data_IF_911449136197
#
_entry.id   IF_911449136197
#
_cell.length_a   1.000
_cell.length_b   1.000
_cell.length_c   1.000
_cell.angle_alpha   90.00
_cell.angle_beta   90.00
_cell.angle_gamma   90.00
#
_symmetry.space_group_name_H-M   'P 1'
#
loop_
_entity.id
_entity.type
_entity.pdbx_description
1 polymer ?
#
# COMPACT_ATOMS: atom_id res chain seq x y z
N UNK A 1 1.61 -11.54 29.64
CA UNK A 1 0.90 -11.91 28.10
C UNK A 1 0.04 -10.78 28.06
N UNK A 2 0.43 -10.25 26.76
CA UNK A 2 -0.45 -9.51 25.77
C UNK A 2 -1.87 -9.64 25.85
N UNK A 3 -2.96 -8.71 25.92
CA UNK A 3 -3.84 -9.30 26.27
C UNK A 3 -4.64 -9.25 24.69
N UNK A 4 -5.59 -10.06 23.87
CA UNK A 4 -6.17 -10.24 22.69
C UNK A 4 -7.73 -9.64 22.79
N UNK A 5 -7.86 -8.55 22.57
CA UNK A 5 -9.45 -7.82 22.42
C UNK A 5 -10.19 -8.12 20.98
N UNK A 6 -11.42 -8.01 20.83
CA UNK A 6 -12.21 -8.08 19.73
C UNK A 6 -12.95 -9.05 19.33
N UNK A 7 -13.24 -9.54 18.29
CA UNK A 7 -13.91 -10.81 17.65
C UNK A 7 -13.85 -11.17 17.20
N UNK A 8 -14.27 -12.78 16.66
CA UNK A 8 -13.40 -13.57 16.09
C UNK A 8 -14.18 -15.04 16.20
N UNK A 9 -14.65 -15.36 15.06
CA UNK A 9 -15.36 -16.61 14.97
C UNK A 9 -14.72 -17.82 15.11
N UNK A 10 -15.46 -18.53 15.82
CA UNK A 10 -14.60 -19.76 16.64
C UNK A 10 -13.69 -21.01 15.46
N UNK A 11 -14.63 -20.68 14.23
CA UNK A 11 -13.62 -21.53 12.86
C UNK A 11 -12.39 -20.53 12.10
N UNK A 12 -12.21 -19.32 12.74
CA UNK A 12 -10.96 -18.49 12.62
C UNK A 12 -10.02 -18.46 13.85
N UNK A 13 -10.47 -19.09 15.37
CA UNK A 13 -9.75 -19.26 16.57
C UNK A 13 -7.79 -19.30 16.31
N UNK A 14 -8.05 -19.79 15.07
CA UNK A 14 -6.05 -20.48 14.92
C UNK A 14 -5.55 -18.59 14.80
N UNK A 15 -6.24 -17.80 14.13
CA UNK A 15 -5.79 -16.12 13.90
C UNK A 15 -5.38 -16.04 14.97
N UNK A 16 -6.62 -15.73 16.31
CA UNK A 16 -6.19 -15.03 18.05
C UNK A 16 -5.12 -16.20 18.33
N UNK A 17 -5.01 -17.05 18.38
CA UNK A 17 -3.83 -18.05 18.72
C UNK A 17 -2.91 -17.52 17.83
N UNK A 18 -2.30 -17.28 16.95
CA UNK A 18 -1.35 -16.61 16.21
C UNK A 18 -0.92 -15.52 16.98
N UNK A 19 -2.00 -14.08 16.62
CA UNK A 19 -1.88 -13.15 17.24
C UNK A 19 -1.40 -13.25 18.80
N UNK A 20 -1.73 -13.66 19.56
CA UNK A 20 -1.60 -13.82 20.76
C UNK A 20 -0.02 -14.72 21.58
N UNK A 21 0.32 -15.36 19.95
CA UNK A 21 2.14 -15.84 20.33
C UNK A 21 2.59 -14.77 19.74
N UNK A 22 2.53 -14.22 18.74
CA UNK A 22 3.11 -12.91 18.19
C UNK A 22 3.29 -11.37 18.95
N UNK A 23 2.49 -11.58 20.04
CA UNK A 23 2.05 -10.72 20.84
C UNK A 23 3.48 -11.07 21.89
N UNK A 24 3.38 -11.91 22.51
CA UNK A 24 4.20 -12.18 23.01
C UNK A 24 5.43 -12.47 22.90
N UNK A 25 5.85 -12.60 21.69
CA UNK A 25 6.91 -12.44 20.86
C UNK A 25 7.77 -10.93 20.44
N UNK A 26 7.74 -11.03 19.01
CA UNK A 26 7.99 -9.87 18.35
C UNK A 26 7.00 -9.45 17.99
N UNK A 27 5.68 -9.21 18.29
CA UNK A 27 4.93 -8.53 17.94
C UNK A 27 4.76 -7.57 19.08
N UNK A 28 4.57 -5.80 18.57
CA UNK A 28 4.89 -4.85 19.96
C UNK A 28 3.04 -4.82 20.09
N UNK A 29 2.28 -4.18 18.59
CA UNK A 29 1.02 -4.00 18.48
C UNK A 29 0.43 -4.06 17.49
N UNK A 30 -0.44 -4.46 17.18
CA UNK A 30 -1.07 -4.66 15.93
C UNK A 30 -2.63 -4.99 15.85
N UNK A 31 -3.21 -5.09 14.71
CA UNK A 31 -4.38 -5.41 14.42
C UNK A 31 -4.67 -6.33 13.31
N UNK A 32 -5.51 -7.61 13.29
CA UNK A 32 -5.88 -8.34 12.39
C UNK A 32 -7.50 -8.18 11.69
N UNK A 33 -7.53 -8.16 10.45
CA UNK A 33 -9.01 -8.20 10.48
C UNK A 33 -9.26 -9.06 9.06
N UNK A 34 -10.46 -9.63 9.02
CA UNK A 34 -10.71 -10.54 7.86
C UNK A 34 -12.42 -10.48 7.57
N UNK A 35 -12.63 -10.52 6.26
CA UNK A 35 -13.85 -10.36 5.71
C UNK A 35 -14.21 -11.73 4.83
N UNK A 36 -15.05 -12.05 5.34
CA UNK A 36 -15.73 -13.06 4.47
C UNK A 36 -17.14 -13.08 3.75
N UNK A 37 -16.76 -12.86 2.98
CA UNK A 37 -18.59 -12.38 2.37
C UNK A 37 -19.40 -11.59 2.25
N UNK A 38 -18.97 -10.78 2.95
CA UNK A 38 -19.35 -9.32 3.07
C UNK A 38 -19.42 -9.38 5.01
N UNK A 39 -19.33 -10.43 5.63
CA UNK A 39 -19.20 -10.82 7.00
C UNK A 39 -18.31 -10.36 7.43
N UNK A 40 -17.79 -9.48 8.29
CA UNK A 40 -16.60 -9.41 9.39
C UNK A 40 -16.74 -10.15 10.25
N UNK A 41 -15.23 -12.03 9.80
CA UNK A 41 -15.25 -13.18 10.98
C UNK A 41 -14.25 -12.70 11.72
N UNK A 42 -13.30 -11.46 11.54
CA UNK A 42 -12.12 -11.95 12.53
C UNK A 42 -11.91 -10.02 12.54
N UNK A 43 -11.84 -9.43 13.77
CA UNK A 43 -11.52 -8.33 13.99
C UNK A 43 -10.62 -8.42 15.84
N UNK A 44 -9.20 -7.97 15.38
CA UNK A 44 -8.80 -8.47 16.21
C UNK A 44 -7.56 -7.54 16.39
N UNK A 45 -7.29 -7.19 17.55
CA UNK A 45 -5.94 -6.08 18.22
C UNK A 45 -5.47 -6.33 19.55
N UNK A 46 -4.30 -6.25 20.33
CA UNK A 46 -3.73 -6.20 20.52
C UNK A 46 -2.21 -5.82 21.17
N UNK A 47 -1.64 -6.05 22.12
CA UNK A 47 0.02 -5.32 22.26
C UNK A 47 -0.63 -3.79 22.70
N UNK A 48 0.61 -3.14 22.35
CA UNK A 48 1.10 -1.70 22.69
C UNK A 48 1.73 -0.65 21.27
N UNK A 49 0.79 0.68 21.88
CA UNK A 49 1.73 1.71 21.20
C UNK A 49 2.76 2.22 20.98
N UNK A 50 3.38 1.47 22.33
CA UNK A 50 4.78 2.38 22.79
C UNK A 50 5.87 1.23 22.63
N UNK A 51 7.29 1.67 22.74
CA UNK A 51 8.30 0.37 23.15
C UNK A 51 8.23 -0.10 24.04
N UNK A 52 7.86 1.32 25.36
CA UNK A 52 7.90 0.73 27.26
C UNK A 52 6.84 0.05 27.40
N UNK A 53 5.94 0.03 26.66
CA UNK A 53 4.85 -1.43 26.58
C UNK A 53 4.20 -0.35 27.98
N UNK A 54 3.51 0.86 28.11
CA UNK A 54 3.28 1.60 28.40
C UNK A 54 1.59 1.87 28.33
N UNK A 55 1.11 2.26 27.34
CA UNK A 55 -0.10 2.48 26.36
C UNK A 55 -0.90 1.64 25.54
N UNK A 56 -1.38 1.16 26.01
CA UNK A 56 -2.25 -0.32 24.95
C UNK A 56 -2.45 0.35 23.94
N UNK A 57 -2.70 -0.82 23.31
CA UNK A 57 -3.31 -0.87 21.31
C UNK A 57 -5.07 -1.31 21.42
N UNK A 58 -5.68 0.61 21.50
CA UNK A 58 -6.95 0.00 21.44
C UNK A 58 -7.65 -0.02 20.61
N UNK A 59 -8.67 -0.10 20.64
CA UNK A 59 -9.67 -0.31 19.35
C UNK A 59 -9.75 0.70 17.95
N UNK A 60 -9.64 2.08 18.33
CA UNK A 60 -9.48 3.20 17.64
C UNK A 60 -7.75 3.18 16.92
N UNK A 61 -7.24 2.75 18.07
CA UNK A 61 -5.22 2.86 17.51
C UNK A 61 -5.22 2.94 16.16
N UNK A 62 -4.88 3.46 15.02
CA UNK A 62 -4.11 3.65 13.63
C UNK A 62 -2.47 3.65 13.84
N UNK A 63 -2.54 3.55 12.70
CA UNK A 63 -0.68 3.57 12.42
C UNK A 63 -0.74 4.05 10.69
N UNK A 64 0.75 4.02 10.27
CA UNK A 64 1.02 4.39 9.26
C UNK A 64 1.13 3.09 8.65
N UNK A 65 0.71 2.91 7.91
CA UNK A 65 0.37 1.70 6.56
C UNK A 65 1.35 0.95 5.30
N UNK A 66 2.42 2.38 5.73
CA UNK A 66 3.67 1.98 4.36
C UNK A 66 2.61 1.93 3.24
N UNK A 67 3.55 1.10 2.71
CA UNK A 67 2.92 0.67 1.21
C UNK A 67 1.82 0.05 0.65
N UNK A 68 1.10 -0.52 1.95
CA UNK A 68 -0.38 -0.83 1.77
C UNK A 68 -1.26 0.60 1.24
N UNK A 69 -1.03 1.54 1.75
CA UNK A 69 -1.71 2.86 0.84
C UNK A 69 -1.71 2.72 -0.52
N UNK A 70 -0.47 1.98 -1.09
CA UNK A 70 -0.85 1.45 -2.97
C UNK A 70 -2.11 0.96 -3.15
N UNK A 71 -2.82 0.10 -2.46
CA UNK A 71 -3.73 -0.45 -2.85
C UNK A 71 -4.93 0.43 -3.17
N UNK A 72 -4.86 1.71 -1.91
CA UNK A 72 -5.95 2.34 -2.04
C UNK A 72 -5.39 3.37 -3.42
N UNK A 73 -4.47 3.55 -3.52
CA UNK A 73 -4.32 4.54 -4.27
C UNK A 73 -4.64 3.92 -5.86
N UNK A 74 -4.76 2.74 -5.65
CA UNK A 74 -5.09 1.59 -7.21
C UNK A 74 -7.03 1.86 -7.26
N UNK A 75 -7.25 1.96 -6.31
CA UNK A 75 -8.86 1.51 -6.05
C UNK A 75 -8.98 3.02 -6.54
N UNK A 76 -8.36 3.77 -6.11
CA UNK A 76 -8.71 5.58 -6.25
C UNK A 76 -8.72 5.82 -7.74
N UNK A 77 -8.02 5.36 -8.53
CA UNK A 77 -7.76 5.73 -9.99
C UNK A 77 -8.73 3.97 -10.85
N UNK A 78 -9.14 3.41 -10.33
CA UNK A 78 -9.88 2.61 -10.83
C UNK A 78 -11.39 3.08 -10.59
N UNK A 79 -12.18 3.84 -9.48
CA UNK A 79 -13.17 4.35 -8.83
C UNK A 79 -13.46 5.64 -10.52
N UNK A 80 -12.11 6.10 -10.74
CA UNK A 80 -12.44 7.16 -11.89
C UNK A 80 -12.38 6.05 -13.17
N UNK A 81 -11.89 4.88 -13.51
CA UNK A 81 -12.04 4.24 -14.68
C UNK A 81 -13.56 3.77 -14.71
N UNK A 82 -14.00 3.21 -13.54
CA UNK A 82 -15.62 3.06 -13.40
C UNK A 82 -16.78 4.35 -13.99
N UNK A 83 -16.18 5.16 -13.81
CA UNK A 83 -17.15 6.70 -13.81
C UNK A 83 -16.72 7.04 -15.34
N UNK A 84 -15.63 6.26 -15.84
CA UNK A 84 -15.18 6.56 -17.32
C UNK A 84 -14.43 7.80 -17.43
N UNK A 85 -14.07 8.39 -16.30
CA UNK A 85 -13.33 9.49 -16.17
C UNK A 85 -12.08 9.30 -16.24
N UNK A 86 -11.48 7.73 -16.53
CA UNK A 86 -9.91 7.74 -16.38
C UNK A 86 -10.00 6.16 -17.67
N UNK A 87 -8.84 6.39 -18.40
CA UNK A 87 -8.87 4.88 -19.25
C UNK A 87 -7.07 4.94 -19.21
N UNK A 88 -7.18 3.82 -18.04
CA UNK A 88 -5.96 3.21 -18.03
C UNK A 88 -4.64 2.69 -19.24
N UNK A 89 -5.23 2.97 -20.45
CA UNK A 89 -4.75 2.49 -21.72
C UNK A 89 -4.43 4.11 -22.00
N UNK A 90 -5.30 4.77 -21.96
CA UNK A 90 -4.74 6.17 -22.78
C UNK A 90 -3.50 6.61 -22.13
N UNK A 91 -2.72 7.58 -22.81
CA UNK A 91 -1.65 8.22 -22.32
C UNK A 91 -1.49 8.86 -21.48
N UNK A 92 -0.48 8.76 -20.06
CA UNK A 92 -0.64 10.18 -19.15
C UNK A 92 -0.66 11.33 -19.67
N UNK A 93 -0.19 11.40 -21.02
CA UNK A 93 -0.17 13.30 -21.32
C UNK A 93 -1.41 13.69 -21.81
N UNK A 94 -2.22 12.84 -21.94
CA UNK A 94 -3.50 13.03 -21.75
C UNK A 94 -4.19 13.96 -20.74
N UNK A 95 -3.73 13.59 -19.57
CA UNK A 95 -4.01 14.05 -18.24
C UNK A 95 -3.34 15.33 -17.51
N UNK A 96 -1.99 14.57 -17.96
CA UNK A 96 -1.15 15.62 -17.58
C UNK A 96 -0.27 15.53 -18.56
N UNK A 97 -0.01 16.82 -19.53
CA UNK A 97 0.59 16.89 -20.79
C UNK A 97 1.84 17.20 -20.84
N UNK A 98 2.25 17.70 -19.26
CA UNK A 98 3.88 17.97 -18.98
C UNK A 98 4.62 16.91 -18.85
N UNK A 99 4.02 15.51 -18.14
CA UNK A 99 4.45 14.51 -18.26
C UNK A 99 5.02 13.97 -19.81
N UNK A 100 4.85 13.89 -20.81
CA UNK A 100 5.14 14.14 -22.53
C UNK A 100 6.29 14.23 -22.46
N UNK A 101 6.97 15.32 -21.69
CA UNK A 101 8.51 15.12 -22.04
C UNK A 101 9.89 14.54 -21.66
N UNK A 102 10.70 14.05 -22.55
CA UNK A 102 11.62 13.67 -22.24
C UNK A 102 11.65 12.05 -22.83
N UNK A 103 10.69 11.78 -23.87
CA UNK A 103 10.65 10.60 -24.50
C UNK A 103 9.18 10.25 -23.82
N UNK A 104 8.65 10.50 -22.69
CA UNK A 104 7.22 9.18 -21.96
C UNK A 104 5.55 9.92 -22.78
N UNK A 105 6.17 10.53 -23.87
CA UNK A 105 4.80 10.70 -24.61
C UNK A 105 3.52 9.78 -24.69
N UNK A 106 4.58 8.30 -24.85
CA UNK A 106 3.55 7.13 -24.84
C UNK A 106 3.46 6.31 -23.88
N UNK A 107 3.52 6.98 -22.45
CA UNK A 107 3.57 6.13 -21.29
C UNK A 107 1.91 6.20 -20.84
N UNK A 108 1.83 5.26 -20.61
CA UNK A 108 0.32 4.97 -20.34
C UNK A 108 -0.17 5.32 -18.54
N UNK A 109 -1.43 5.24 -18.25
CA UNK A 109 -1.74 5.16 -17.28
C UNK A 109 -1.47 3.70 -16.59
N UNK A 110 -1.65 2.57 -16.76
CA UNK A 110 -1.22 1.09 -16.70
C UNK A 110 0.09 1.34 -16.28
N UNK A 111 0.96 1.83 -17.04
CA UNK A 111 2.40 2.10 -16.83
C UNK A 111 2.75 2.26 -15.32
N UNK A 112 1.77 3.56 -15.10
CA UNK A 112 2.50 4.04 -13.47
C UNK A 112 1.19 3.11 -12.13
N UNK A 113 0.77 2.17 -12.75
CA UNK A 113 -0.14 1.68 -11.56
C UNK A 113 0.51 0.24 -11.58
N UNK A 114 1.28 -0.41 -12.37
CA UNK A 114 1.89 -1.19 -12.82
C UNK A 114 3.54 -0.82 -12.06
N UNK A 115 3.78 -0.22 -12.21
CA UNK A 115 5.32 0.37 -11.68
C UNK A 115 6.46 -0.10 -12.98
N UNK A 116 5.70 -0.45 -14.73
CA UNK A 116 6.64 -0.57 -15.45
C UNK A 116 6.61 1.18 -16.37
N UNK A 117 6.17 2.68 -15.68
CA UNK A 117 6.37 3.54 -16.23
C UNK A 117 8.32 4.60 -16.69
N UNK A 118 9.20 3.44 -15.90
CA UNK A 118 10.60 3.86 -16.39
C UNK A 118 10.96 4.96 -15.09
N UNK A 119 9.98 5.54 -14.20
CA UNK A 119 10.50 6.45 -13.68
C UNK A 119 10.11 6.41 -12.33
N UNK A 120 10.85 5.00 -11.31
CA UNK A 120 10.64 4.43 -10.20
C UNK A 120 11.37 5.55 -8.88
N UNK A 121 11.55 6.65 -9.31
CA UNK A 121 12.06 7.70 -8.28
C UNK A 121 12.46 9.21 -8.98
N UNK A 122 13.28 10.17 -8.27
CA UNK A 122 14.00 11.11 -8.80
C UNK A 122 15.12 11.27 -8.85
N UNK A 123 15.18 11.98 -10.04
CA UNK A 123 16.48 12.50 -10.04
C UNK A 123 17.63 12.98 -9.12
N UNK A 124 18.18 12.71 -8.47
CA UNK A 124 18.76 13.51 -7.66
C UNK A 124 19.63 14.89 -7.82
N UNK A 125 19.88 15.94 -7.30
CA UNK A 125 19.32 15.83 -5.68
C UNK A 125 18.23 15.80 -5.46
N UNK A 126 17.50 15.06 -4.30
CA UNK A 126 15.94 15.20 -4.15
C UNK A 126 15.98 14.49 -2.73
N UNK A 127 14.91 15.51 -1.69
CA UNK A 127 15.10 14.74 -0.34
C UNK A 127 13.79 14.64 0.28
N UNK A 128 13.79 14.02 1.42
CA UNK A 128 12.12 13.92 1.69
C UNK A 128 11.66 15.12 2.23
N UNK A 129 12.37 16.17 2.12
CA UNK A 129 11.00 17.60 2.36
C UNK A 129 10.81 17.72 0.88
N UNK A 130 11.88 18.00 0.23
CA UNK A 130 10.89 17.58 -1.36
C UNK A 130 9.31 16.91 -1.72
N UNK A 131 9.64 15.67 -1.36
CA UNK A 131 8.56 14.76 -1.46
C UNK A 131 7.31 15.67 -0.68
N UNK A 132 7.43 15.85 0.08
CA UNK A 132 5.80 17.18 1.07
C UNK A 132 5.58 18.34 -0.10
N UNK A 133 6.34 18.78 -1.07
CA UNK A 133 5.96 19.76 -2.05
C UNK A 133 5.74 18.89 -3.03
N UNK A 134 4.54 18.86 -2.84
CA UNK A 134 3.53 18.25 -4.36
C UNK A 134 3.69 18.45 -5.82
N UNK A 135 3.70 19.95 -5.99
CA UNK A 135 4.09 21.09 -6.90
C UNK A 135 5.27 20.35 -7.52
N UNK A 136 6.18 20.80 -6.70
CA UNK A 136 7.23 20.05 -7.18
C UNK A 136 7.99 19.00 -7.58
N UNK A 137 7.21 18.00 -6.29
CA UNK A 137 8.14 16.72 -6.58
C UNK A 137 7.25 16.26 -7.88
N UNK A 138 6.24 16.76 -8.34
CA UNK A 138 5.33 16.04 -9.16
C UNK A 138 6.25 16.75 -11.10
N UNK A 139 6.31 18.05 -10.85
CA UNK A 139 7.11 18.83 -12.00
C UNK A 139 8.13 17.80 -12.28
N UNK A 140 9.11 17.83 -11.14
CA UNK A 140 10.49 17.13 -11.37
C UNK A 140 10.20 15.78 -12.08
N UNK A 141 9.00 14.81 -11.94
CA UNK A 141 8.70 13.51 -12.46
C UNK A 141 8.03 13.67 -13.34
N UNK A 142 7.77 15.02 -13.91
CA UNK A 142 7.31 15.36 -15.17
C UNK A 142 8.55 15.46 -16.24
N UNK A 143 8.98 16.20 -15.49
CA UNK A 143 10.76 17.20 -16.45
C UNK A 143 11.43 15.91 -16.71
N UNK A 144 11.74 14.87 -15.76
CA UNK A 144 12.94 13.53 -15.86
C UNK A 144 12.70 12.66 -17.07
N UNK A 145 13.76 12.66 -17.27
CA UNK A 145 13.74 11.03 -18.16
C UNK A 145 13.14 9.78 -17.92
N UNK A 146 12.83 8.51 -18.29
CA UNK A 146 12.83 7.27 -17.58
C UNK A 146 14.20 6.91 -17.50
N UNK A 147 14.28 6.04 -16.28
CA UNK A 147 15.35 5.43 -16.39
C UNK A 147 15.74 3.82 -17.39
N UNK A 148 14.58 3.50 -17.72
CA UNK A 148 14.62 1.98 -18.48
C UNK A 148 13.38 2.63 -19.60
N UNK A 149 13.29 1.82 -20.47
CA UNK A 149 12.00 1.88 -21.56
C UNK A 149 11.16 1.32 -20.85
N UNK A 150 10.07 2.61 -20.71
CA UNK A 150 8.55 2.17 -20.25
C UNK A 150 8.08 0.62 -20.96
N UNK A 151 7.18 0.41 -20.44
CA UNK A 151 6.35 -1.05 -20.54
C UNK A 151 7.13 -2.48 -20.69
N UNK A 152 8.80 -2.33 -20.25
CA UNK A 152 9.73 -3.48 -20.61
C UNK A 152 9.73 -4.19 -19.48
N UNK A 153 10.04 -3.66 -18.35
CA UNK A 153 10.46 -4.25 -16.86
C UNK A 153 9.24 -3.47 -16.13
N UNK A 154 9.19 -4.31 -14.79
CA UNK A 154 9.19 -3.12 -13.90
C UNK A 154 9.75 -2.87 -12.48
N UNK A 155 9.82 -2.07 -12.31
CA UNK A 155 10.85 -1.64 -11.03
C UNK A 155 10.09 -0.39 -10.05
N UNK A 156 9.65 -1.29 -8.83
CA UNK A 156 8.70 -0.95 -7.92
C UNK A 156 9.08 0.86 -7.89
N UNK A 157 8.19 1.66 -7.48
CA UNK A 157 7.67 2.63 -7.91
C UNK A 157 7.87 3.17 -6.18
N UNK A 158 8.74 2.84 -5.48
CA UNK A 158 8.74 2.76 -4.26
C UNK A 158 8.29 4.21 -2.91
N UNK A 159 8.62 5.03 -3.70
CA UNK A 159 8.03 6.45 -2.96
C UNK A 159 7.39 7.22 -3.69
N UNK A 160 7.55 7.42 -5.15
CA UNK A 160 6.53 7.99 -6.17
C UNK A 160 5.19 7.82 -6.47
N UNK A 161 4.91 6.99 -6.13
CA UNK A 161 4.16 5.94 -7.36
C UNK A 161 2.33 6.63 -6.84
N UNK A 162 2.26 7.55 -5.70
CA UNK A 162 1.56 7.97 -4.80
C UNK A 162 1.56 9.57 -5.65
N UNK A 163 2.57 10.24 -6.19
CA UNK A 163 2.67 11.10 -6.65
C UNK A 163 2.43 11.49 -8.37
N UNK A 164 3.10 10.29 -8.90
CA UNK A 164 2.51 9.82 -10.02
C UNK A 164 0.98 9.34 -10.58
N UNK A 165 0.50 8.81 -10.03
CA UNK A 165 -1.29 8.50 -10.34
C UNK A 165 -2.04 9.14 -9.48
N UNK A 166 -1.82 9.91 -8.39
CA UNK A 166 -2.42 10.97 -7.54
C UNK A 166 -2.69 12.33 -8.43
N UNK A 167 -1.36 12.69 -9.42
CA UNK A 167 -1.27 13.85 -10.06
C UNK A 167 -2.34 13.77 -10.87
N UNK A 168 -2.30 12.48 -11.73
CA UNK A 168 -3.55 11.89 -12.90
C UNK A 168 -4.64 12.01 -12.19
N UNK A 169 -5.20 11.83 -11.02
CA UNK A 169 -6.58 12.08 -10.72
C UNK A 169 -6.69 13.44 -9.83
N UNK A 170 -5.76 13.92 -9.47
CA UNK A 170 -6.29 15.62 -9.39
C UNK A 170 -6.53 16.32 -10.43
N UNK A 171 -5.17 15.85 -11.39
CA UNK A 171 -5.61 16.68 -12.50
C UNK A 171 -7.15 16.62 -13.44
N UNK A 172 -7.84 15.05 -13.52
CA UNK A 172 -9.35 14.84 -13.50
C UNK A 172 -10.38 15.46 -12.68
N UNK A 173 -9.92 15.38 -11.21
CA UNK A 173 -10.66 15.92 -10.94
C UNK A 173 -10.87 17.14 -9.73
N UNK A 174 -9.72 18.20 -9.82
CA UNK A 174 -9.72 18.55 -9.05
C UNK A 174 -9.24 18.98 -7.29
N UNK A 175 -9.28 17.87 -7.25
CA UNK A 175 -9.02 17.40 -5.51
C UNK A 175 -7.60 17.23 -5.34
N UNK A 176 -7.18 17.40 -4.08
CA UNK A 176 -5.79 16.55 -3.41
C UNK A 176 -6.29 15.16 -3.48
N UNK A 177 -4.85 14.22 -3.87
CA UNK A 177 -5.17 12.72 -3.50
C UNK A 177 -6.26 12.19 -1.99
N UNK A 178 -5.54 13.23 -1.13
CA UNK A 178 -6.00 12.76 0.16
C UNK A 178 -7.36 12.78 0.44
N UNK A 179 -8.19 14.30 -0.60
CA UNK A 179 -9.40 14.54 -0.39
C UNK A 179 -10.12 13.92 -0.99
N UNK A 180 -9.63 13.35 -2.32
CA UNK A 180 -10.12 12.63 -3.37
C UNK A 180 -10.57 11.38 -2.76
N UNK A 181 -9.53 10.56 -1.62
CA UNK A 181 -9.84 9.04 -0.99
C UNK A 181 -10.88 9.54 0.48
N UNK A 182 -10.95 10.71 0.69
CA UNK A 182 -11.88 11.05 2.45
C UNK A 182 -12.87 11.05 1.08
N UNK A 183 -13.33 11.99 0.14
CA UNK A 183 -14.70 11.84 0.24
C UNK A 183 -15.52 11.23 -0.73
N UNK A 184 -14.66 10.23 -1.53
CA UNK A 184 -15.13 9.22 -2.69
C UNK A 184 -14.78 8.33 -2.15
N UNK A 185 -14.13 7.61 -1.15
CA UNK A 185 -13.87 5.97 -0.50
C UNK A 185 -14.10 6.49 0.71
N UNK A 186 -13.69 6.54 1.50
CA UNK A 186 -13.28 6.56 2.74
C UNK A 186 -14.69 6.87 3.87
N UNK A 187 -14.89 7.94 3.43
CA UNK A 187 -16.32 8.40 4.32
C UNK A 187 -18.01 7.75 3.26
N UNK A 188 -17.81 7.48 1.85
CA UNK A 188 -19.02 6.61 1.55
C UNK A 188 -18.86 5.43 2.29
N UNK A 189 -17.93 4.48 2.64
CA UNK A 189 -17.50 3.02 3.26
C UNK A 189 -17.35 3.04 4.85
N UNK A 190 -17.91 4.08 5.42
CA UNK A 190 -17.89 4.35 6.92
C UNK A 190 -15.81 4.17 7.26
N UNK A 191 -15.28 4.19 6.27
CA UNK A 191 -13.67 3.60 7.08
C UNK A 191 -13.32 4.27 7.76
N UNK A 192 -12.31 3.82 8.69
CA UNK A 192 -11.35 4.76 9.44
C UNK A 192 -10.02 4.59 8.61
N UNK A 193 -10.07 5.23 7.10
CA UNK A 193 -8.95 5.04 6.57
C UNK A 193 -8.48 7.07 6.36
N UNK A 194 -7.55 7.29 5.93
CA UNK A 194 -7.13 8.71 5.47
C UNK A 194 -5.42 8.63 4.90
N UNK A 195 -5.41 9.41 4.19
CA UNK A 195 -4.12 10.14 3.31
C UNK A 195 -3.22 10.84 4.34
N UNK A 196 -1.96 10.60 5.04
CA UNK A 196 -2.28 11.52 5.56
C UNK A 196 -2.69 11.44 7.47
N UNK A 197 -2.51 12.09 8.42
CA UNK A 197 -3.46 12.32 10.07
C UNK A 197 -3.96 13.53 9.81
N UNK A 198 -5.29 13.70 9.96
CA UNK A 198 -5.40 14.69 10.79
C UNK A 198 -5.41 15.17 12.21
N UNK A 199 -4.38 15.99 12.28
CA UNK A 199 -4.38 16.45 13.36
C UNK A 199 -4.99 15.95 14.76
N UNK A 200 -6.38 15.96 15.16
CA UNK A 200 -7.38 15.31 15.95
C UNK A 200 -7.44 14.00 15.78
N UNK A 201 -6.62 13.48 15.34
CA UNK A 201 -6.48 11.86 15.47
C UNK A 201 -5.28 11.03 15.85
N UNK A 202 -4.00 12.19 16.30
CA UNK A 202 -2.71 12.08 16.50
C UNK A 202 -2.82 11.65 17.49
N UNK A 203 -3.82 11.50 18.52
CA UNK A 203 -3.52 11.03 20.16
C UNK A 203 -3.54 9.46 19.74
N UNK A 204 -4.24 8.90 18.99
CA UNK A 204 -4.57 7.81 18.79
C UNK A 204 -3.67 6.99 17.94
N UNK A 205 -2.56 7.63 17.47
CA UNK A 205 -1.65 7.44 16.57
C UNK A 205 -0.30 6.43 17.28
N UNK A 206 -0.26 5.22 16.62
CA UNK A 206 0.65 3.83 17.45
C UNK A 206 1.84 5.12 16.32
N UNK A 207 2.45 5.29 17.55
CA UNK A 207 4.26 5.45 16.86
C UNK A 207 4.92 4.55 15.88
N UNK A 208 5.44 4.74 14.91
CA UNK A 208 6.12 3.53 13.91
C UNK A 208 7.76 3.51 14.77
N UNK A 209 7.64 1.64 15.14
CA UNK A 209 9.24 1.54 15.28
C UNK A 209 9.83 0.78 14.38
N UNK A 210 11.00 1.55 13.98
CA UNK A 210 11.79 1.24 12.70
C UNK A 210 12.47 -0.11 12.90
N UNK A 211 12.75 -1.06 11.12
CA UNK A 211 13.01 -2.36 11.18
C UNK A 211 14.33 -1.75 11.74
N UNK A 212 15.31 -3.35 12.21
CA UNK A 212 16.27 -3.60 12.35
C UNK A 212 17.02 -2.87 10.77
N UNK A 213 18.71 -2.30 11.13
CA UNK A 213 19.37 -1.98 9.86
C UNK A 213 19.04 -3.25 8.97
N UNK A 214 18.43 -2.29 7.30
CA UNK A 214 18.82 -3.04 6.40
C UNK A 214 19.77 -3.41 5.32
N UNK A 215 19.47 -3.38 4.24
CA UNK A 215 20.42 -3.03 3.07
C UNK A 215 21.74 -2.07 3.30
N UNK A 216 22.96 -2.39 2.81
CA UNK A 216 23.28 -1.02 3.14
C UNK A 216 23.32 -0.43 1.71
N UNK A 217 22.68 0.71 1.28
CA UNK A 217 22.68 1.20 -0.17
C UNK A 217 23.99 1.54 -0.71
N UNK A 218 25.13 1.75 0.33
CA UNK A 218 26.84 2.21 -0.23
C UNK A 218 27.38 1.24 -0.65
N UNK A 219 27.00 -0.27 -0.93
CA UNK A 219 27.03 -1.47 -2.00
C UNK A 219 26.70 -1.67 -3.16
N UNK A 220 25.64 -1.32 -2.79
CA UNK A 220 24.76 -1.13 -4.96
C UNK A 220 25.63 -0.16 -5.28
N UNK A 221 25.55 -0.72 -6.80
CA UNK A 221 26.20 0.33 -7.95
C UNK A 221 25.23 1.46 -7.95
N UNK A 222 25.71 2.76 -8.25
CA UNK A 222 24.99 4.26 -8.36
C UNK A 222 24.27 4.41 -9.65
N UNK A 223 24.86 3.06 -10.35
CA UNK A 223 23.85 3.20 -11.72
C UNK A 223 22.70 2.18 -11.96
N UNK A 224 22.68 1.81 -11.02
CA UNK A 224 21.66 1.06 -11.32
C UNK A 224 20.10 1.46 -10.25
N UNK A 225 18.85 1.07 -10.66
CA UNK A 225 17.93 1.73 -10.81
C UNK A 225 17.30 1.21 -9.19
N UNK A 226 18.00 0.13 -8.82
CA UNK A 226 17.58 0.09 -6.96
C UNK A 226 18.23 1.30 -6.29
N UNK A 227 19.56 1.20 -6.44
CA UNK A 227 19.97 2.73 -5.86
C UNK A 227 19.52 4.09 -5.81
N UNK A 228 18.79 4.27 -7.03
CA UNK A 228 18.40 5.40 -7.69
C UNK A 228 17.18 5.47 -7.04
N UNK A 229 16.56 4.97 -6.94
CA UNK A 229 14.94 4.53 -6.64
C UNK A 229 15.20 5.21 -4.62
N UNK A 230 16.13 4.52 -4.24
CA UNK A 230 16.56 4.43 -2.64
C UNK A 230 17.32 5.65 -2.15
N UNK A 231 17.78 5.81 -3.16
CA UNK A 231 18.41 7.32 -2.29
C UNK A 231 18.02 8.87 -2.59
N UNK A 232 17.22 9.05 -3.50
CA UNK A 232 16.37 10.12 -3.85
C UNK A 232 15.03 9.99 -3.66
N UNK A 233 14.30 10.22 -2.43
CA UNK A 233 15.25 10.29 -1.24
C UNK A 233 15.53 9.22 -0.76
N UNK A 234 16.61 9.11 0.59
CA UNK A 234 16.67 7.85 1.44
C UNK A 234 15.69 7.53 2.21
N UNK A 235 15.24 6.28 2.63
CA UNK A 235 13.70 6.12 3.61
C UNK A 235 14.15 6.03 4.84
N UNK A 236 13.46 6.45 5.48
CA UNK A 236 13.42 7.09 6.70
C UNK A 236 12.14 6.26 7.75
N UNK A 237 12.31 5.60 8.37
CA UNK A 237 10.75 5.38 8.96
C UNK A 237 10.67 5.78 9.91
N UNK A 238 11.49 6.46 10.68
CA UNK A 238 11.08 7.56 11.94
C UNK A 238 10.78 8.62 11.67
N UNK A 239 10.47 9.04 9.99
CA UNK A 239 9.73 10.38 9.68
C UNK A 239 8.75 9.99 9.47
N UNK A 240 8.27 8.72 9.68
CA UNK A 240 6.60 8.52 9.61
C UNK A 240 6.09 9.22 11.01
N UNK A 241 6.28 9.48 11.89
CA UNK A 241 5.93 10.13 13.51
C UNK A 241 6.60 11.18 13.49
N UNK A 242 6.77 12.08 12.45
CA UNK A 242 6.96 13.74 12.08
C UNK A 242 5.06 14.01 12.08
N UNK A 243 5.37 15.45 12.20
CA UNK A 243 4.45 16.33 11.72
C UNK A 243 4.36 16.35 10.36
N UNK A 244 5.37 16.95 9.62
CA UNK A 244 5.35 16.97 8.36
C UNK A 244 5.09 15.95 7.53
N UNK A 245 5.22 14.54 7.98
CA UNK A 245 5.09 12.99 7.30
C UNK A 245 3.56 13.03 7.47
N UNK A 246 2.70 13.09 9.07
CA UNK A 246 1.29 13.53 8.81
C UNK A 246 0.54 13.98 8.65
N UNK A 247 1.07 15.57 7.89
CA UNK A 247 0.42 16.37 7.21
C UNK A 247 0.44 16.25 5.90
N UNK A 248 1.56 15.88 5.01
CA UNK A 248 1.72 15.68 3.83
C UNK A 248 0.80 14.73 3.13
N UNK A 249 0.72 14.69 1.43
CA UNK A 249 -0.10 13.72 0.80
C UNK A 249 0.52 13.18 0.10
N UNK A 250 0.64 12.22 0.54
CA UNK A 250 2.06 10.81 0.49
C UNK A 250 0.94 9.19 -0.07
N UNK A 251 0.22 9.77 -1.12
CA UNK A 251 -0.65 8.44 -1.65
C UNK A 251 0.39 6.75 -2.18
N UNK A 252 1.72 7.38 -1.42
CA UNK A 252 1.92 5.44 -1.96
C UNK A 252 2.34 5.14 -0.31
N UNK A 253 2.92 6.16 0.63
CA UNK A 253 3.30 6.00 2.14
C UNK A 253 2.69 6.13 3.06
N UNK A 254 1.56 6.86 3.20
CA UNK A 254 1.07 7.31 4.71
C UNK A 254 0.00 7.34 4.82
N UNK A 255 -1.05 6.32 4.23
CA UNK A 255 -2.47 5.94 4.92
C UNK A 255 -2.10 5.39 6.05
N UNK A 256 -3.28 6.42 7.34
CA UNK A 256 -3.42 6.11 8.33
C UNK A 256 -4.42 5.49 8.70
N UNK A 257 -4.40 4.16 9.35
CA UNK A 257 -5.77 3.40 9.61
C UNK A 257 -4.97 2.22 10.46
N UNK A 258 -6.26 1.16 10.80
CA UNK A 258 -5.91 0.31 11.50
C UNK A 258 -6.91 -1.11 10.15
N UNK A 259 -6.62 -2.24 10.83
CA UNK A 259 -6.80 -3.63 10.18
C UNK A 259 -8.33 -3.28 9.58
N UNK A 260 -9.04 -2.84 10.47
CA UNK A 260 -10.41 -2.96 10.17
C UNK A 260 -10.79 -1.90 8.94
N UNK A 261 -10.34 -0.53 9.39
CA UNK A 261 -10.41 0.62 8.46
C UNK A 261 -9.88 0.13 6.90
N UNK A 262 -8.88 -0.25 7.19
CA UNK A 262 -8.06 -0.98 5.61
C UNK A 262 -9.16 -2.10 5.06
N UNK A 263 -9.49 -2.77 5.93
CA UNK A 263 -10.11 -3.96 5.25
C UNK A 263 -11.82 -3.54 5.06
N UNK A 264 -12.18 -2.26 5.58
CA UNK A 264 -13.73 -2.18 5.15
C UNK A 264 -13.20 -1.38 4.05
N UNK A 265 -12.46 -0.97 3.61
CA UNK A 265 -12.23 -0.35 2.26
C UNK A 265 -11.56 -1.35 1.26
N UNK A 266 -10.96 -2.28 1.31
CA UNK A 266 -10.65 -3.06 0.48
C UNK A 266 -11.68 -4.36 0.03
N UNK A 267 -12.07 -4.41 0.72
CA UNK A 267 -13.43 -6.02 0.96
C UNK A 267 -13.93 -5.51 -0.41
N UNK A 268 -14.39 -4.26 -0.78
CA UNK A 268 -14.79 -3.87 -1.90
C UNK A 268 -14.43 -4.81 -2.98
N UNK A 269 -13.36 -4.62 -3.38
CA UNK A 269 -12.73 -5.37 -4.42
C UNK A 269 -13.04 -6.85 -4.27
N UNK A 270 -12.98 -7.41 -3.23
CA UNK A 270 -13.48 -9.14 -3.06
C UNK A 270 -14.56 -9.64 -3.19
N UNK A 271 -15.94 -8.39 -3.00
CA UNK A 271 -17.31 -8.32 -3.18
C UNK A 271 -17.47 -7.98 -4.46
N UNK A 272 -17.21 -7.91 -5.32
CA UNK A 272 -17.04 -7.58 -6.60
C UNK A 272 -17.70 -5.40 -6.76
N UNK A 273 -17.27 -5.62 -6.28
CA UNK A 273 -17.26 -3.58 -6.35
C UNK A 273 -18.11 -2.92 -5.79
N UNK A 274 -18.97 -3.53 -4.59
CA UNK A 274 -20.07 -3.27 -3.33
C UNK A 274 -20.58 -1.97 -3.60
N UNK A 275 -20.95 -1.39 -5.09
CA UNK A 275 -21.59 -0.17 -5.34
C UNK A 275 -20.98 0.69 -5.43
N UNK A 276 -18.99 0.53 -5.36
CA UNK A 276 -18.25 1.77 -5.75
C UNK A 276 -17.66 1.56 -6.74
N UNK A 277 -17.60 0.44 -7.38
CA UNK A 277 -17.22 0.03 -9.07
C UNK A 277 -18.11 -1.62 -9.67
N UNK A 278 -17.91 -1.27 -10.77
CA UNK A 278 -18.31 -2.92 -11.24
C UNK A 278 -17.10 -3.72 -11.56
N UNK A 279 -17.96 -4.88 -11.51
CA UNK A 279 -17.13 -6.21 -11.67
C UNK A 279 -15.79 -6.00 -12.87
N UNK A 280 -16.26 -5.17 -13.79
CA UNK A 280 -16.00 -5.39 -15.04
C UNK A 280 -14.04 -4.36 -14.94
N UNK A 281 -14.49 -3.69 -13.86
CA UNK A 281 -13.23 -2.59 -13.35
C UNK A 281 -12.47 -3.38 -12.90
N UNK A 282 -12.71 -4.13 -12.00
CA UNK A 282 -12.51 -4.98 -11.23
C UNK A 282 -11.61 -6.06 -12.08
N UNK A 283 -11.94 -6.65 -13.08
CA UNK A 283 -11.51 -7.62 -13.65
C UNK A 283 -9.96 -6.90 -14.99
N UNK A 284 -9.35 -5.58 -14.42
CA UNK A 284 -8.49 -4.67 -15.40
C UNK A 284 -7.34 -5.13 -13.93
N UNK A 285 -7.40 -5.58 -12.59
CA UNK A 285 -6.84 -6.12 -12.19
C UNK A 285 -5.93 -7.51 -12.33
N UNK A 286 -6.47 -8.12 -13.12
CA UNK A 286 -5.58 -9.30 -13.67
C UNK A 286 -5.19 -8.94 -15.04
N UNK A 287 -4.96 -7.76 -15.57
CA UNK A 287 -4.45 -7.68 -17.11
C UNK A 287 -3.10 -7.60 -16.52
N UNK A 288 -2.19 -8.43 -17.26
CA UNK A 288 -0.88 -8.11 -16.46
C UNK A 288 0.07 -7.73 -17.75
N UNK A 289 0.72 -7.16 -16.25
CA UNK A 289 1.19 -6.34 -16.83
C UNK A 289 3.26 -6.22 -17.20
N UNK A 290 3.32 -7.18 -16.28
CA UNK A 290 4.96 -7.92 -15.70
C UNK A 290 5.18 -9.28 -15.29
N UNK A 291 5.72 -9.77 -15.66
CA UNK A 291 6.27 -10.95 -15.12
C UNK A 291 7.57 -10.92 -14.92
N UNK A 292 8.46 -11.19 -13.81
CA UNK A 292 9.82 -11.36 -14.11
C UNK A 292 10.49 -10.36 -12.57
N UNK A 293 11.91 -10.88 -12.73
CA UNK A 293 12.62 -9.47 -11.59
C UNK A 293 12.54 -8.30 -11.90
N UNK A 294 11.45 -7.89 -10.52
CA UNK A 294 11.63 -6.48 -10.65
C UNK A 294 12.76 -5.59 -10.45
N UNK A 295 12.92 -4.30 -11.12
CA UNK A 295 14.61 -3.51 -11.07
C UNK A 295 14.84 -3.52 -9.87
N UNK A 296 13.91 -2.88 -8.95
CA UNK A 296 14.00 -2.30 -7.56
C UNK A 296 13.85 -3.28 -6.21
N UNK A 297 12.78 -4.30 -6.26
CA UNK A 297 12.85 -5.22 -5.47
C UNK A 297 13.72 -6.07 -5.82
N UNK A 298 14.34 -6.13 -6.73
CA UNK A 298 15.46 -7.39 -7.11
C UNK A 298 14.99 -9.33 -6.65
N UNK A 299 13.77 -9.53 -7.27
CA UNK A 299 13.09 -10.21 -6.57
C UNK A 299 12.18 -10.66 -8.10
N UNK A 300 11.79 -12.11 -8.26
CA UNK A 300 10.35 -11.81 -8.99
C UNK A 300 9.10 -11.55 -8.71
N UNK A 301 8.60 -10.72 -9.55
CA UNK A 301 6.59 -10.26 -9.22
C UNK A 301 6.18 -10.60 -10.35
N UNK A 302 4.99 -10.47 -10.36
CA UNK A 302 3.94 -10.77 -11.47
C UNK A 302 3.04 -9.45 -10.88
N UNK A 303 3.17 -8.38 -11.43
CA UNK A 303 2.31 -7.40 -11.47
C UNK A 303 1.11 -7.08 -12.83
N UNK A 304 -0.03 -6.50 -11.96
CA UNK A 304 -1.09 -6.25 -13.12
C UNK A 304 -1.46 -5.05 -12.51
N UNK A 305 -3.14 -4.33 -13.11
CA UNK A 305 -3.16 -3.29 -13.04
C UNK A 305 -3.43 -2.46 -11.67
N UNK A 306 -2.11 -2.12 -10.64
CA UNK A 306 -2.28 -1.44 -9.69
C UNK A 306 -2.01 -2.66 -8.37
N UNK A 307 -2.11 -3.72 -8.87
CA UNK A 307 -1.92 -4.87 -7.90
C UNK A 307 -0.74 -6.00 -7.93
N UNK A 308 -0.28 -6.51 -6.79
CA UNK A 308 0.61 -8.02 -7.11
C UNK A 308 0.25 -8.50 -7.61
N UNK A 309 -0.26 -9.13 -8.25
CA UNK A 309 -0.81 -10.90 -8.62
C UNK A 309 0.14 -12.12 -8.39
N UNK A 310 0.86 -12.23 -7.84
CA UNK A 310 1.92 -13.07 -7.38
C UNK A 310 3.32 -12.80 -7.33
N UNK A 311 3.91 -13.35 -6.58
CA UNK A 311 5.49 -13.63 -5.97
C UNK A 311 6.25 -14.77 -5.29
N UNK A 312 7.32 -15.59 -5.22
CA UNK A 312 7.60 -16.30 -4.80
C UNK A 312 8.09 -16.38 -3.29
N UNK A 313 7.90 -14.55 -3.11
CA UNK A 313 8.47 -14.18 -1.96
C UNK A 313 7.47 -14.15 -1.03
N UNK A 314 6.29 -14.36 -1.60
CA UNK A 314 4.82 -14.73 -0.75
C UNK A 314 4.34 -15.81 -0.97
N UNK A 315 4.81 -16.93 -1.06
CA UNK A 315 3.88 -18.56 -1.50
C UNK A 315 2.43 -18.95 -0.03
N UNK A 316 2.29 -18.03 0.84
CA UNK A 316 1.03 -18.10 1.90
C UNK A 316 -0.05 -17.65 1.24
N UNK A 317 0.24 -16.71 0.47
CA UNK A 317 -1.04 -16.63 -0.54
C UNK A 317 -1.34 -16.98 -1.91
N UNK A 318 -2.54 -17.43 -1.94
CA UNK A 318 -2.87 -18.45 -2.97
C UNK A 318 -2.72 -17.96 -4.61
N UNK A 319 -2.55 -18.56 -5.40
CA UNK A 319 -2.63 -18.72 -6.47
C UNK A 319 -4.57 -18.70 -7.28
N UNK A 320 -4.21 -18.29 -8.21
CA UNK A 320 -5.86 -18.14 -8.70
C UNK A 320 -6.06 -15.80 -8.73
N UNK A 321 -7.53 -15.93 -8.58
CA UNK A 321 -7.99 -14.70 -9.13
C UNK A 321 -8.13 -14.03 -7.49
N UNK A 322 -6.43 -13.96 -6.81
CA UNK A 322 -5.67 -13.41 -6.03
C UNK A 322 -5.14 -12.12 -6.25
N UNK A 323 -5.26 -11.16 -5.25
CA UNK A 323 -4.10 -9.97 -5.11
C UNK A 323 -3.92 -9.54 -4.12
N UNK A 324 -2.54 -8.55 -3.95
CA UNK A 324 -2.19 -8.11 -2.85
C UNK A 324 -0.99 -6.86 -2.44
N UNK A 325 -0.87 -6.34 -1.94
CA UNK A 325 0.40 -5.75 -1.41
C UNK A 325 0.67 -5.43 0.07
N UNK A 326 2.06 -5.40 0.35
CA UNK A 326 2.35 -5.04 1.36
C UNK A 326 2.95 -3.87 2.14
N UNK A 327 3.11 -3.50 2.91
CA UNK A 327 4.12 -2.52 3.73
C UNK A 327 5.30 -2.61 3.92
N UNK A 328 6.15 -1.54 3.96
CA UNK A 328 7.39 -1.68 4.80
C UNK A 328 7.43 -2.02 6.34
N UNK A 329 7.99 -3.26 6.63
CA UNK A 329 8.02 -3.45 8.15
C UNK A 329 6.96 -4.77 8.47
N UNK A 330 5.53 -4.87 6.67
CA UNK A 330 5.31 -6.21 7.69
C UNK A 330 3.75 -6.08 7.08
N UNK A 331 3.63 -5.00 7.01
CA UNK A 331 1.70 -5.05 7.33
C UNK A 331 1.38 -5.58 5.62
N UNK A 332 0.22 -6.00 5.49
CA UNK A 332 -0.42 -6.66 4.50
C UNK A 332 -2.11 -6.86 4.48
N UNK A 333 -2.16 -6.17 2.99
CA UNK A 333 -3.61 -6.68 2.48
C UNK A 333 -3.77 -7.75 1.37
N UNK A 334 -4.66 -8.48 1.16
CA UNK A 334 -5.03 -9.63 0.45
C UNK A 334 -6.16 -9.66 0.02
N UNK A 335 -6.80 -9.52 -1.30
CA UNK A 335 -8.21 -9.54 -1.74
C UNK A 335 -8.37 -11.40 -2.50
N UNK A 336 -9.40 -12.17 -1.88
CA UNK A 336 -8.99 -13.31 -3.24
C UNK A 336 -10.75 -13.38 -3.15
N UNK A 337 -10.98 -13.15 -4.84
CA UNK A 337 -12.08 -13.21 -5.39
C UNK A 337 -12.91 -14.32 -5.59
N UNK A 338 -12.48 -15.16 -5.63
CA UNK A 338 -12.60 -17.10 -5.60
C UNK A 338 -13.33 -17.32 -4.79
N UNK A 339 -12.76 -16.31 -3.06
CA UNK A 339 -13.55 -16.72 -1.91
C UNK A 339 -14.21 -15.54 -1.35
N UNK A 340 -14.19 -14.43 -2.09
CA UNK A 340 -14.83 -13.82 -2.00
C UNK A 340 -14.25 -13.15 -0.07
N UNK A 341 -13.01 -13.44 0.16
CA UNK A 341 -12.05 -13.16 1.73
C UNK A 341 -10.98 -11.98 1.44
N UNK A 342 -11.35 -10.65 2.09
CA UNK A 342 -10.23 -9.46 2.39
C UNK A 342 -9.45 -9.96 3.74
N UNK A 343 -8.13 -9.81 3.59
CA UNK A 343 -7.28 -10.87 5.03
C UNK A 343 -6.48 -9.00 5.35
N UNK A 344 -6.51 -8.28 6.22
CA UNK A 344 -6.32 -7.06 6.65
C UNK A 344 -4.99 -7.76 7.83
N UNK A 345 -3.73 -6.92 7.81
CA UNK A 345 -3.06 -7.01 9.04
C UNK A 345 -2.13 -5.30 9.17
N UNK A 346 -2.35 -4.80 10.47
CA UNK A 346 -1.46 -3.83 10.46
C UNK A 346 -0.44 -3.79 11.63
N UNK A 347 0.75 -3.28 12.15
CA UNK A 347 1.22 -3.01 13.28
C UNK A 347 1.95 -1.73 13.36
N UNK A 348 2.25 -1.72 14.40
CA UNK A 348 3.67 -0.05 14.53
C UNK A 348 4.80 -0.56 14.82
N UNK A 349 5.56 -1.52 14.95
CA UNK A 349 7.14 -2.55 15.27
C UNK A 349 7.23 -3.46 13.69
N UNK A 350 7.97 -2.40 12.96
CA UNK A 350 8.31 -2.80 11.57
C UNK A 350 9.41 -4.07 11.77
N UNK A 351 9.11 -5.37 11.04
CA UNK A 351 10.39 -6.45 10.41
C UNK A 351 10.70 -5.86 9.33
N UNK A 352 12.13 -6.50 9.46
CA UNK A 352 12.85 -6.59 7.93
C UNK A 352 12.03 -6.97 6.89
N UNK A 353 12.04 -6.19 5.61
CA UNK A 353 11.59 -6.13 4.24
C UNK A 353 10.94 -5.82 4.16
N UNK A 354 10.42 -5.66 2.50
CA UNK A 354 9.82 -4.63 2.05
C UNK A 354 8.18 -5.08 1.73
N UNK A 355 7.78 -6.60 1.49
CA UNK A 355 6.92 -7.18 1.24
C UNK A 355 6.61 -8.21 2.14
N UNK A 356 5.43 -8.18 2.76
CA UNK A 356 5.45 -9.00 4.15
C UNK A 356 6.22 -9.34 5.10
N UNK A 357 5.78 -10.27 5.79
CA UNK A 357 7.10 -10.68 7.01
C UNK A 357 6.57 -11.95 7.74
N UNK A 358 7.31 -12.66 8.62
CA UNK A 358 6.28 -14.05 9.13
C UNK A 358 5.45 -13.45 9.85
N UNK A 359 5.17 -12.46 10.34
CA UNK A 359 4.18 -12.08 11.37
C UNK A 359 3.17 -12.22 10.68
N UNK A 360 2.81 -11.31 9.42
CA UNK A 360 1.04 -11.38 8.01
C UNK A 360 1.64 -12.90 7.37
N UNK A 361 2.52 -13.63 7.61
CA UNK A 361 2.66 -14.84 6.80
C UNK A 361 1.80 -15.82 7.66
N UNK A 362 2.05 -16.18 9.55
CA UNK A 362 1.26 -16.84 10.33
C UNK A 362 -0.22 -16.26 10.36
N UNK A 363 -0.79 -14.77 10.44
CA UNK A 363 -1.88 -14.52 10.24
C UNK A 363 -2.72 -14.78 8.87
N UNK A 364 -2.11 -14.94 7.70
CA UNK A 364 -2.56 -14.92 6.46
C UNK A 364 -2.95 -16.95 6.38
N UNK A 365 -1.85 -17.47 6.86
CA UNK A 365 -1.73 -19.45 6.64
C UNK A 365 -2.84 -19.81 7.22
N UNK A 366 -3.08 -18.93 8.90
CA UNK A 366 -4.36 -19.32 10.18
C UNK A 366 -5.63 -18.90 9.43
N UNK A 367 -5.81 -18.35 8.25
CA UNK A 367 -7.08 -18.09 7.94
C UNK A 367 -7.45 -18.91 6.93
N UNK A 368 -6.39 -19.00 5.90
CA UNK A 368 -7.28 -20.33 5.01
C UNK A 368 -6.81 -21.41 5.45
N UNK A 369 -5.88 -22.16 6.19
CA UNK A 369 -5.94 -22.95 7.28
C UNK A 369 -7.68 -23.26 7.37
N UNK A 370 -8.45 -22.13 7.77
CA UNK A 370 -9.62 -22.14 8.53
C UNK A 370 -10.80 -22.18 7.50
N UNK A 371 -10.20 -22.51 6.41
CA UNK A 371 -10.90 -22.14 5.18
C UNK A 371 -11.32 -23.94 4.63
N UNK A 372 -9.95 -24.24 4.64
CA UNK A 372 -9.89 -25.46 4.29
C UNK A 372 -8.98 -25.69 2.52
#
# INVERSE_FOLDING_TARGET
>A
MAEVHGSCDDRFSGVRKALERRLDGDELGASVAVDLDGETVVDLWGGYRDEERTTPWTEDTIVNGWSTTKTVLALAALVLVDRGELDVYAPVADYWPEFSAKGKKDVEVRHLMSHTSGVSGWDPPFSIRDMYDWESATERLAGQAPWWEPGTASGYHANNQGHLVGEVIRRITNKTFKQFVADEIAKPLGADYQIGARESDWDRIAPVVPPPPGTDLAALDPASVVYRTFTAPVPSAAAANSPEWRRADLGALNGHTNARGLLQVMRTMSLGGDGLLSPKTIELVFDQQSDGTDLVLMAPFRFGIGYCLGSPLVPYVPEGRTFYWGGWGGSMIVMDLDRRLTISYLMNRMAPGVVGSDRSEAYIRAVYAALG
#
